data_IF_389334822790
#
_entry.id   IF_389334822790
#
_cell.length_a   1.000
_cell.length_b   1.000
_cell.length_c   1.000
_cell.angle_alpha   90.00
_cell.angle_beta   90.00
_cell.angle_gamma   90.00
#
_symmetry.space_group_name_H-M   'P 1'
#
loop_
_entity.id
_entity.type
_entity.pdbx_description
1 polymer ?
#
# COMPACT_ATOMS: atom_id res chain seq x y z
N UNK A 1 -16.62 18.35 -5.62
CA UNK A 1 -17.87 17.86 -6.51
C UNK A 1 -18.48 16.90 -5.43
N UNK A 2 -19.68 16.85 -5.36
CA UNK A 2 -19.96 15.24 -4.73
C UNK A 2 -20.94 15.13 -5.91
N UNK A 3 -21.11 13.89 -6.08
CA UNK A 3 -21.91 12.68 -6.96
C UNK A 3 -22.84 11.79 -5.76
N UNK A 4 -24.45 12.05 -5.69
CA UNK A 4 -25.02 11.12 -4.97
C UNK A 4 -25.20 9.69 -5.73
N UNK A 5 -24.95 8.77 -4.67
CA UNK A 5 -24.94 7.40 -5.35
C UNK A 5 -25.95 6.19 -4.34
N UNK A 6 -26.84 5.98 -4.49
CA UNK A 6 -27.94 4.98 -4.00
C UNK A 6 -27.49 3.59 -3.97
N UNK A 7 -27.01 2.81 -2.84
CA UNK A 7 -25.87 1.86 -2.75
C UNK A 7 -26.80 1.07 -1.69
N UNK A 8 -26.75 -0.42 -1.58
CA UNK A 8 -27.21 -1.34 -0.55
C UNK A 8 -25.72 -2.01 0.02
N UNK A 9 -26.26 -1.77 1.61
CA UNK A 9 -25.23 -2.42 1.87
C UNK A 9 -25.88 -3.34 3.47
N UNK A 10 -25.04 -4.02 3.68
CA UNK A 10 -25.77 -5.18 4.74
C UNK A 10 -25.64 -4.11 6.25
N UNK A 11 -27.28 -4.86 6.61
CA UNK A 11 -27.59 -4.01 7.65
C UNK A 11 -26.76 -4.05 9.21
N UNK A 12 -25.83 -5.13 9.30
CA UNK A 12 -24.49 -5.02 9.90
C UNK A 12 -23.62 -3.74 10.18
N UNK A 13 -23.44 -3.47 8.43
CA UNK A 13 -22.30 -2.65 8.37
C UNK A 13 -23.02 -0.80 8.02
N UNK A 14 -24.41 -1.08 8.85
CA UNK A 14 -24.73 0.60 8.45
C UNK A 14 -25.28 0.53 9.84
N UNK A 15 -24.99 -0.46 10.86
CA UNK A 15 -24.88 -0.42 12.43
C UNK A 15 -23.33 0.28 12.29
N UNK A 16 -22.56 -0.47 11.88
CA UNK A 16 -20.70 0.06 12.38
C UNK A 16 -20.98 1.58 11.46
N UNK A 17 -21.62 1.77 10.79
CA UNK A 17 -21.40 3.13 10.13
C UNK A 17 -21.70 4.38 11.19
N UNK A 18 -23.14 3.84 11.38
CA UNK A 18 -23.88 4.61 12.10
C UNK A 18 -23.24 5.13 14.04
N UNK A 19 -22.35 3.75 14.32
CA UNK A 19 -21.87 3.84 15.75
C UNK A 19 -19.90 4.68 15.07
N UNK A 20 -19.77 4.60 14.48
CA UNK A 20 -18.62 5.71 14.40
C UNK A 20 -18.45 6.77 14.13
N UNK A 21 -19.78 7.03 12.31
CA UNK A 21 -19.89 8.46 12.16
C UNK A 21 -20.83 9.38 12.48
N UNK A 22 -21.06 10.02 13.13
CA UNK A 22 -22.22 11.03 13.52
C UNK A 22 -23.39 11.64 12.46
N UNK A 23 -24.07 11.98 12.80
CA UNK A 23 -25.24 12.82 11.74
C UNK A 23 -24.69 13.68 10.76
N UNK A 24 -24.51 12.99 9.41
CA UNK A 24 -24.08 13.88 8.23
C UNK A 24 -22.62 13.48 7.73
N UNK A 25 -22.19 12.50 8.70
CA UNK A 25 -20.49 12.25 8.16
C UNK A 25 -20.79 11.03 7.37
N UNK A 26 -21.67 10.63 7.27
CA UNK A 26 -21.50 9.21 6.53
C UNK A 26 -21.15 8.91 5.31
N UNK A 27 -21.22 9.84 4.24
CA UNK A 27 -21.03 10.23 3.32
C UNK A 27 -19.29 10.38 3.32
N UNK A 28 -18.86 11.39 3.72
CA UNK A 28 -17.60 11.28 3.92
C UNK A 28 -16.48 10.10 5.10
N UNK A 29 -16.96 9.36 5.87
CA UNK A 29 -16.71 8.43 6.36
C UNK A 29 -16.48 7.29 5.40
N UNK A 30 -17.17 6.87 4.38
CA UNK A 30 -17.16 6.15 3.42
C UNK A 30 -16.44 6.29 2.40
N UNK A 31 -16.42 8.05 1.75
CA UNK A 31 -15.06 8.18 1.08
C UNK A 31 -13.53 7.77 1.80
N UNK A 32 -13.18 8.52 2.99
CA UNK A 32 -12.33 8.11 3.75
C UNK A 32 -11.89 6.28 3.66
N UNK A 33 -12.92 5.90 3.98
CA UNK A 33 -12.38 4.31 4.00
C UNK A 33 -12.40 3.84 2.97
N UNK A 34 -12.92 3.88 1.74
CA UNK A 34 -12.56 3.83 0.09
C UNK A 34 -11.34 3.72 0.03
N UNK A 35 -10.92 5.51 0.29
CA UNK A 35 -9.43 5.75 -0.37
C UNK A 35 -8.20 5.09 0.97
N UNK A 36 -8.53 5.03 1.76
CA UNK A 36 -7.68 4.01 2.44
C UNK A 36 -7.69 2.62 2.16
N UNK A 37 -8.51 2.34 1.98
CA UNK A 37 -8.72 0.61 1.45
C UNK A 37 -7.59 0.58 0.40
N UNK A 38 -8.44 1.22 -0.76
CA UNK A 38 -7.40 1.42 -2.42
C UNK A 38 -5.87 1.64 -1.91
N UNK A 39 -5.39 2.32 -1.12
CA UNK A 39 -4.46 2.63 -0.55
C UNK A 39 -3.48 1.46 -0.03
N UNK A 40 -4.17 1.04 1.06
CA UNK A 40 -3.56 -0.17 1.47
C UNK A 40 -3.55 -1.46 0.32
N UNK A 41 -4.19 -1.74 -0.32
CA UNK A 41 -4.16 -2.86 -1.20
C UNK A 41 -3.32 -2.57 -2.30
N UNK A 42 -3.31 -1.41 -2.60
CA UNK A 42 -2.27 -0.88 -3.75
C UNK A 42 -0.40 -1.21 -2.87
N UNK A 43 -0.49 -0.57 -1.85
CA UNK A 43 0.57 -1.20 -1.32
C UNK A 43 1.09 -2.18 -0.85
N UNK A 44 0.37 -2.71 -0.50
CA UNK A 44 0.23 -4.49 -0.80
C UNK A 44 1.05 -5.36 -1.91
N UNK A 45 0.11 -4.61 -2.68
CA UNK A 45 0.49 -5.32 -4.15
C UNK A 45 2.08 -5.03 -4.40
N UNK A 46 1.99 -3.68 -4.12
CA UNK A 46 3.60 -2.89 -4.59
C UNK A 46 4.52 -3.61 -4.05
N UNK A 47 4.41 -3.99 -2.82
CA UNK A 47 5.44 -4.60 -1.88
C UNK A 47 5.77 -6.02 -2.41
N UNK A 48 4.74 -6.64 -2.54
CA UNK A 48 4.11 -8.11 -3.27
C UNK A 48 5.40 -7.91 -4.41
N UNK A 49 5.03 -6.86 -5.27
CA UNK A 49 5.88 -7.14 -6.28
C UNK A 49 7.33 -6.49 -6.66
N UNK A 50 7.60 -5.92 -5.38
CA UNK A 50 8.89 -5.65 -5.03
C UNK A 50 9.82 -6.94 -4.39
N UNK A 51 9.29 -7.57 -3.46
CA UNK A 51 10.05 -9.08 -3.67
C UNK A 51 10.05 -9.47 -4.21
N UNK A 52 8.99 -9.48 -5.53
CA UNK A 52 9.29 -10.83 -6.27
C UNK A 52 9.91 -10.37 -7.13
N UNK A 53 10.26 -9.32 -7.57
CA UNK A 53 11.36 -8.24 -8.47
C UNK A 53 12.59 -9.14 -8.25
N UNK A 54 12.59 -8.34 -6.40
CA UNK A 54 14.03 -8.40 -5.82
C UNK A 54 14.73 -10.51 -5.88
N UNK A 55 13.55 -10.93 -5.89
CA UNK A 55 14.19 -12.37 -5.88
C UNK A 55 14.34 -13.14 -6.88
N UNK A 56 14.18 -12.61 -8.15
CA UNK A 56 14.13 -12.68 -9.55
C UNK A 56 15.29 -12.15 -9.97
N UNK A 57 15.55 -11.22 -9.31
CA UNK A 57 17.02 -10.43 -9.84
C UNK A 57 18.42 -10.93 -8.64
N UNK A 58 18.35 -11.43 -7.76
CA UNK A 58 18.66 -12.24 -6.47
C UNK A 58 20.01 -12.06 -6.98
N UNK A 59 20.14 -12.90 -8.12
CA UNK A 59 21.98 -13.53 -8.73
C UNK A 59 22.37 -12.58 -9.13
N UNK A 60 22.02 -11.83 -10.13
CA UNK A 60 22.51 -11.09 -11.07
C UNK A 60 22.85 -9.93 -10.07
N UNK A 61 22.08 -9.33 -9.15
CA UNK A 61 21.85 -8.40 -7.77
C UNK A 61 23.25 -8.47 -7.15
N UNK A 62 23.51 -9.95 -6.72
CA UNK A 62 24.64 -10.51 -6.12
C UNK A 62 25.73 -10.42 -6.74
N UNK A 63 26.11 -11.00 -7.84
CA UNK A 63 27.20 -11.05 -9.01
C UNK A 63 27.57 -9.69 -8.98
N UNK A 64 26.72 -8.58 -9.29
CA UNK A 64 27.15 -7.36 -9.77
C UNK A 64 27.75 -6.60 -7.82
N UNK A 65 27.16 -6.90 -6.29
CA UNK A 65 27.58 -6.90 -5.70
C UNK A 65 28.81 -6.98 -5.48
N UNK A 66 29.51 -8.37 -5.87
CA UNK A 66 30.85 -8.56 -5.74
C UNK A 66 31.85 -7.74 -6.57
N UNK A 67 31.54 -7.66 -8.05
CA UNK A 67 32.47 -6.73 -8.70
C UNK A 67 32.87 -5.99 -8.65
N UNK A 68 31.87 -5.21 -8.02
CA UNK A 68 32.19 -4.13 -7.30
C UNK A 68 32.37 -4.08 -5.77
N UNK A 69 32.68 -4.81 -5.17
CA UNK A 69 33.19 -4.85 -4.06
C UNK A 69 34.11 -4.42 -3.39
N UNK A 70 35.57 -4.77 -4.14
CA UNK A 70 36.97 -4.40 -4.56
C UNK A 70 37.01 -2.93 -3.93
N UNK A 71 36.51 -2.35 -5.25
CA UNK A 71 36.42 -0.69 -5.33
C UNK A 71 36.10 0.12 -4.12
N UNK A 72 34.88 -0.08 -4.03
CA UNK A 72 34.44 -0.22 -2.23
C UNK A 72 35.04 -0.07 -1.32
N UNK A 73 35.91 -1.25 -1.19
CA UNK A 73 36.68 -1.72 0.37
C UNK A 73 37.86 -0.84 -0.18
N UNK A 74 38.62 -0.55 -0.97
CA UNK A 74 39.56 0.77 -0.96
C UNK A 74 39.43 2.11 -1.01
N UNK A 75 37.79 2.35 -1.34
CA UNK A 75 37.59 3.80 -0.04
C UNK A 75 37.46 4.14 1.02
N UNK A 76 36.34 3.03 1.39
CA UNK A 76 36.19 2.70 3.14
C UNK A 76 37.58 2.44 3.61
N UNK A 77 38.73 2.52 3.56
CA UNK A 77 39.99 2.66 3.95
C UNK A 77 40.92 3.43 3.83
N UNK A 78 39.98 4.15 3.81
CA UNK A 78 41.16 6.28 3.63
C UNK A 78 40.26 7.08 4.71
#
# INVERSE_FOLDING_TARGET
MHKRLNITLPESTIVLLESVAGKGEKSNFIDNAIKSYIRREKQNDLRQRLKEGAIARSERDLQLAKEWFEVEEELWQK
#
